data_IF_085705085629
#
_entry.id   IF_085705085629
#
_cell.length_a   1.000
_cell.length_b   1.000
_cell.length_c   1.000
_cell.angle_alpha   90.00
_cell.angle_beta   90.00
_cell.angle_gamma   90.00
#
_symmetry.space_group_name_H-M   'P 1'
#
loop_
_entity.id
_entity.type
_entity.pdbx_description
1 polymer ?
#
# COMPACT_ATOMS: atom_id res chain seq x y z
N UNK A 1 -38.48 8.06 31.60
CA UNK A 1 -39.67 7.52 30.50
C UNK A 1 -39.37 8.44 29.16
N UNK A 2 -38.12 8.40 28.72
CA UNK A 2 -37.53 8.60 28.07
C UNK A 2 -38.17 7.52 26.73
N UNK A 3 -38.45 7.56 25.94
CA UNK A 3 -38.92 7.21 24.52
C UNK A 3 -37.86 6.92 22.75
N UNK A 4 -37.43 6.41 22.89
CA UNK A 4 -36.25 6.51 21.38
C UNK A 4 -37.18 5.76 20.29
N UNK A 5 -37.32 6.55 19.79
CA UNK A 5 -37.77 5.69 17.95
C UNK A 5 -37.12 4.51 17.45
N UNK A 6 -37.58 4.02 17.46
CA UNK A 6 -37.07 2.95 16.28
C UNK A 6 -37.45 3.10 15.11
N UNK A 7 -36.16 3.22 14.23
CA UNK A 7 -35.86 2.75 12.50
C UNK A 7 -36.56 1.91 12.02
N UNK A 8 -37.36 1.30 11.73
CA UNK A 8 -37.30 -0.15 10.88
C UNK A 8 -37.31 -0.48 9.54
N UNK A 9 -36.15 -0.30 9.13
CA UNK A 9 -35.61 -0.73 7.87
C UNK A 9 -36.12 -1.64 7.27
N UNK A 10 -37.05 -1.77 6.60
CA UNK A 10 -38.01 -2.60 5.57
C UNK A 10 -36.58 -2.89 3.95
N UNK A 11 -36.19 -4.24 4.12
CA UNK A 11 -35.55 -4.68 3.10
C UNK A 11 -36.44 -5.24 2.55
N UNK A 12 -36.40 -4.71 0.85
CA UNK A 12 -36.99 -6.06 -0.13
C UNK A 12 -36.81 -7.04 -0.43
N UNK A 13 -37.61 -8.38 -0.20
CA UNK A 13 -36.77 -9.93 -1.01
C UNK A 13 -36.23 -9.82 -2.09
N UNK A 14 -35.12 -10.21 -2.60
CA UNK A 14 -34.52 -10.50 -3.95
C UNK A 14 -35.32 -11.64 -4.47
N UNK A 15 -36.52 -12.03 -5.16
CA UNK A 15 -36.65 -12.82 -6.02
C UNK A 15 -35.83 -13.59 -6.77
N UNK A 16 -35.14 -14.59 -6.72
CA UNK A 16 -34.23 -15.56 -7.22
C UNK A 16 -34.97 -16.17 -8.28
N UNK A 17 -34.92 -15.97 -9.63
CA UNK A 17 -35.13 -16.69 -10.39
C UNK A 17 -34.27 -17.95 -11.03
N UNK A 18 -34.80 -19.04 -11.13
CA UNK A 18 -33.99 -20.51 -11.48
C UNK A 18 -34.10 -20.59 -13.18
N UNK A 19 -32.98 -20.12 -14.08
CA UNK A 19 -33.00 -21.08 -15.30
C UNK A 19 -31.76 -20.20 -16.06
N UNK A 20 -30.62 -20.58 -15.99
CA UNK A 20 -30.31 -21.46 -17.93
C UNK A 20 -28.90 -21.68 -17.56
N UNK A 21 -28.59 -23.03 -17.05
CA UNK A 21 -26.99 -23.65 -17.74
C UNK A 21 -26.46 -23.29 -19.04
N UNK A 22 -26.07 -22.58 -19.12
CA UNK A 22 -24.91 -22.56 -20.92
C UNK A 22 -23.56 -23.20 -20.65
N UNK A 23 -23.70 -24.08 -20.71
CA UNK A 23 -22.35 -24.47 -20.71
C UNK A 23 -21.30 -23.91 -22.27
N UNK A 24 -20.83 -23.20 -22.10
CA UNK A 24 -19.35 -22.43 -22.44
C UNK A 24 -18.12 -23.03 -22.72
N UNK A 25 -17.52 -23.24 -23.79
CA UNK A 25 -16.28 -24.23 -24.07
C UNK A 25 -14.99 -22.90 -23.57
N UNK A 26 -14.29 -23.37 -23.29
CA UNK A 26 -12.61 -22.41 -23.23
C UNK A 26 -12.24 -22.28 -24.83
N UNK A 27 -11.89 -20.90 -25.25
CA UNK A 27 -11.32 -20.18 -26.25
C UNK A 27 -9.60 -20.86 -26.06
N UNK A 28 -9.83 -21.37 -27.23
CA UNK A 28 -7.90 -21.47 -27.50
C UNK A 28 -6.85 -20.66 -27.36
N UNK A 29 -6.04 -20.72 -26.76
CA UNK A 29 -4.61 -20.38 -27.33
C UNK A 29 -3.94 -19.95 -28.14
N UNK A 30 -3.72 -19.15 -28.26
CA UNK A 30 -2.64 -18.27 -29.90
C UNK A 30 -1.41 -17.41 -29.26
N UNK A 31 -0.37 -18.50 -29.31
CA UNK A 31 0.67 -17.92 -28.85
C UNK A 31 1.03 -16.85 -30.34
N UNK A 32 1.07 -15.83 -30.42
CA UNK A 32 1.76 -14.72 -30.89
C UNK A 32 2.85 -14.28 -30.51
N UNK A 33 4.24 -14.95 -31.34
CA UNK A 33 5.45 -14.59 -31.51
C UNK A 33 6.09 -14.02 -32.68
N UNK A 34 6.52 -12.12 -32.50
CA UNK A 34 6.27 -12.10 -33.55
C UNK A 34 7.85 -11.08 -33.39
N UNK A 35 8.98 -11.10 -33.25
CA UNK A 35 10.20 -10.36 -33.83
C UNK A 35 10.21 -9.74 -35.25
N UNK A 36 10.46 -8.31 -34.68
CA UNK A 36 11.58 -7.65 -35.52
C UNK A 36 12.59 -6.45 -34.66
N UNK A 37 13.42 -6.29 -34.34
CA UNK A 37 14.36 -5.98 -35.20
C UNK A 37 14.49 -4.82 -36.36
N UNK A 38 14.95 -3.43 -35.83
CA UNK A 38 15.09 -2.80 -36.65
C UNK A 38 16.52 -1.54 -35.56
N UNK A 39 17.48 -1.22 -36.68
CA UNK A 39 18.91 -0.41 -36.04
C UNK A 39 18.53 0.22 -36.42
N UNK A 40 19.89 1.61 -35.87
CA UNK A 40 20.01 3.18 -35.15
C UNK A 40 20.01 3.64 -36.19
N UNK A 41 19.67 5.21 -35.48
CA UNK A 41 20.09 6.62 -36.42
C UNK A 41 20.54 7.60 -35.55
N UNK A 42 21.81 8.09 -35.53
CA UNK A 42 22.70 8.81 -34.99
C UNK A 42 22.28 10.36 -35.39
N UNK A 43 22.14 11.47 -34.82
CA UNK A 43 22.35 12.90 -34.81
C UNK A 43 22.17 13.45 -33.54
N UNK A 44 22.74 14.74 -32.49
CA UNK A 44 23.55 15.51 -32.88
C UNK A 44 23.01 16.60 -32.47
N UNK A 45 23.83 17.04 -31.49
CA UNK A 45 23.67 18.58 -31.45
C UNK A 45 22.77 19.42 -30.60
N UNK A 46 23.20 19.65 -30.06
CA UNK A 46 22.59 21.08 -28.82
C UNK A 46 22.40 21.66 -27.41
N UNK A 47 23.93 21.82 -27.47
CA UNK A 47 24.61 23.04 -26.06
C UNK A 47 23.49 24.06 -25.95
N UNK A 48 22.46 24.12 -24.92
CA UNK A 48 22.30 25.62 -24.64
C UNK A 48 22.38 25.70 -23.56
N UNK A 49 23.17 26.32 -22.67
CA UNK A 49 23.72 26.54 -21.30
C UNK A 49 22.14 28.05 -20.87
N UNK A 50 21.60 27.45 -19.98
CA UNK A 50 20.56 28.38 -19.65
C UNK A 50 21.12 29.32 -18.53
N UNK A 51 21.30 30.08 -18.40
CA UNK A 51 21.53 30.70 -17.27
C UNK A 51 20.50 31.57 -16.59
N UNK A 52 20.31 30.72 -14.80
CA UNK A 52 19.38 31.75 -14.63
C UNK A 52 20.14 33.24 -13.40
N UNK A 53 18.84 33.96 -14.15
CA UNK A 53 19.41 35.59 -13.39
C UNK A 53 17.49 35.43 -12.91
N UNK A 54 18.37 36.24 -11.11
CA UNK A 54 17.08 36.12 -10.34
C UNK A 54 16.41 37.65 -10.53
N UNK A 55 15.36 38.35 -10.72
CA UNK A 55 14.78 39.39 -10.96
C UNK A 55 14.14 39.48 -9.40
N UNK A 56 14.05 39.74 -8.81
CA UNK A 56 13.06 40.63 -7.44
C UNK A 56 13.15 41.66 -8.04
N UNK A 57 11.56 41.64 -7.89
CA UNK A 57 11.13 43.18 -8.03
C UNK A 57 9.57 43.68 -7.42
N UNK A 58 10.39 43.58 -5.66
CA UNK A 58 9.23 43.45 -5.06
C UNK A 58 8.58 45.03 -5.18
N UNK A 59 7.10 44.83 -4.93
CA UNK A 59 5.81 45.94 -5.26
C UNK A 59 5.63 46.46 -3.78
N UNK A 60 6.11 47.83 -3.80
CA UNK A 60 6.01 48.89 -3.04
C UNK A 60 4.94 49.91 -3.43
N UNK A 61 3.90 49.66 -2.36
CA UNK A 61 2.72 50.79 -2.91
C UNK A 61 2.67 52.00 -2.30
N UNK A 62 2.52 52.84 -3.15
CA UNK A 62 2.80 54.60 -3.06
C UNK A 62 1.16 55.06 -2.57
N UNK A 63 0.71 55.45 -1.83
CA UNK A 63 -0.35 56.24 -1.36
C UNK A 63 -0.59 57.62 -2.20
N UNK A 64 -1.57 58.21 -2.61
CA UNK A 64 -2.31 58.87 -2.99
C UNK A 64 -2.21 60.12 -2.75
N UNK A 65 -1.38 61.13 -3.08
CA UNK A 65 -1.45 62.48 -3.09
C UNK A 65 -2.04 63.54 -3.84
N UNK A 66 -2.86 64.24 -2.97
CA UNK A 66 -3.80 65.48 -4.09
C UNK A 66 -3.10 66.09 -4.94
N UNK A 67 -3.62 66.57 -5.99
CA UNK A 67 -3.70 67.83 -7.13
C UNK A 67 -3.83 68.89 -6.29
N UNK A 68 -2.88 70.42 -6.07
CA UNK A 68 -3.37 70.98 -5.16
C UNK A 68 -3.50 72.02 -6.64
N UNK A 69 -4.32 73.00 -6.45
CA UNK A 69 -5.12 74.01 -7.49
C UNK A 69 -4.32 75.18 -8.18
N UNK A 70 -4.89 75.01 -9.42
CA UNK A 70 -3.96 75.80 -10.69
C UNK A 70 -3.94 77.24 -10.50
N UNK A 71 -2.45 77.82 -10.40
CA UNK A 71 -2.57 79.31 -10.02
C UNK A 71 -2.63 80.12 -11.78
N UNK A 72 -3.77 81.21 -11.60
CA UNK A 72 -4.27 81.85 -12.65
C UNK A 72 -2.97 82.62 -12.87
N UNK A 73 -2.29 83.15 -14.36
CA UNK A 73 -1.95 84.22 -14.51
C UNK A 73 -1.69 84.10 -16.30
N UNK A 74 -2.57 85.35 -16.48
CA UNK A 74 -2.55 86.83 -17.33
C UNK A 74 -2.27 85.78 -18.89
N UNK A 75 -3.51 86.33 -19.56
CA UNK A 75 -3.61 86.21 -20.55
C UNK A 75 -2.98 87.12 -21.52
N UNK A 76 -2.38 86.58 -22.88
CA UNK A 76 -2.05 87.94 -23.52
C UNK A 76 -2.80 87.90 -24.94
N UNK A 77 -3.16 88.96 -25.46
CA UNK A 77 -3.73 89.44 -26.41
C UNK A 77 -3.63 88.73 -27.61
N UNK A 78 -4.77 88.31 -28.30
CA UNK A 78 -5.04 87.54 -29.68
C UNK A 78 -4.25 87.93 -31.14
N UNK A 79 -3.09 87.57 -31.34
CA UNK A 79 -2.61 87.45 -32.54
C UNK A 79 -3.05 86.71 -33.60
N UNK A 80 -3.77 86.89 -34.88
CA UNK A 80 -3.62 85.90 -35.52
C UNK A 80 -2.60 84.90 -35.76
N UNK A 81 -2.61 83.59 -34.81
CA UNK A 81 -1.57 82.84 -34.98
C UNK A 81 -1.96 82.25 -36.40
N UNK A 82 -1.52 82.26 -37.54
CA UNK A 82 -0.99 81.90 -38.86
C UNK A 82 -0.18 80.73 -38.53
N UNK A 83 -0.49 79.54 -38.32
CA UNK A 83 -0.26 78.57 -38.33
C UNK A 83 1.03 77.73 -39.56
N UNK A 84 2.02 78.35 -39.21
CA UNK A 84 3.23 77.78 -39.72
C UNK A 84 3.71 76.58 -39.00
N UNK A 85 2.77 75.57 -38.88
CA UNK A 85 3.39 74.42 -37.93
C UNK A 85 2.52 72.95 -38.75
N UNK A 86 3.71 72.10 -39.68
CA UNK A 86 2.85 70.68 -40.46
C UNK A 86 1.70 70.02 -39.27
N UNK A 87 0.71 70.34 -38.95
CA UNK A 87 -0.63 69.95 -38.20
C UNK A 87 -0.91 68.54 -38.61
N UNK A 88 -0.59 68.82 -40.06
CA UNK A 88 -0.77 67.00 -41.10
C UNK A 88 -0.28 66.50 -40.41
N UNK A 89 1.45 66.47 -40.55
CA UNK A 89 2.13 65.24 -39.74
C UNK A 89 2.46 65.02 -38.80
N UNK A 90 1.93 66.17 -37.23
CA UNK A 90 1.68 65.74 -35.84
C UNK A 90 0.37 64.77 -35.86
N UNK A 91 -0.90 65.19 -36.72
CA UNK A 91 -2.19 64.20 -36.37
C UNK A 91 -1.66 62.98 -36.98
N UNK A 92 -0.72 62.21 -37.86
CA UNK A 92 -0.32 61.39 -38.73
C UNK A 92 0.36 60.48 -37.66
N UNK A 93 0.92 61.46 -37.15
CA UNK A 93 2.14 61.01 -36.29
C UNK A 93 1.59 60.56 -34.64
N UNK A 94 0.17 61.08 -34.29
CA UNK A 94 -0.87 60.58 -33.53
C UNK A 94 -1.13 59.45 -33.47
N UNK A 95 -1.70 59.55 -35.03
CA UNK A 95 -2.24 58.09 -35.12
C UNK A 95 -1.64 56.64 -34.91
N UNK A 96 -0.18 57.28 -35.21
CA UNK A 96 0.74 55.82 -35.68
C UNK A 96 1.08 55.34 -34.20
N UNK A 97 1.08 56.46 -33.60
CA UNK A 97 1.48 56.06 -31.90
C UNK A 97 0.43 55.94 -31.21
N UNK A 98 -1.03 55.83 -31.54
CA UNK A 98 -2.18 55.51 -31.28
C UNK A 98 -2.42 53.89 -31.83
N UNK A 99 -2.15 53.82 -32.71
CA UNK A 99 -1.40 52.33 -33.49
C UNK A 99 -0.89 51.54 -32.87
N UNK A 100 0.55 52.34 -32.25
CA UNK A 100 1.16 51.18 -31.86
C UNK A 100 1.13 51.16 -30.55
N UNK A 101 0.18 51.66 -29.78
CA UNK A 101 0.24 51.70 -28.41
C UNK A 101 -1.14 50.58 -28.30
N UNK A 102 -1.81 50.76 -29.26
CA UNK A 102 -3.00 48.91 -29.52
C UNK A 102 -2.36 48.00 -29.49
N UNK A 103 -1.45 47.93 -30.44
CA UNK A 103 -0.29 46.91 -30.42
C UNK A 103 0.07 46.37 -29.79
N UNK A 104 1.16 47.44 -28.65
CA UNK A 104 1.99 46.98 -27.40
C UNK A 104 0.86 46.39 -26.80
N UNK A 105 -0.56 46.97 -26.21
CA UNK A 105 -1.22 46.54 -25.26
C UNK A 105 -1.84 44.98 -25.70
N UNK A 106 -1.85 44.65 -27.14
CA UNK A 106 -2.38 43.75 -27.13
C UNK A 106 -1.25 42.61 -27.40
N UNK A 107 -0.50 43.00 -27.53
CA UNK A 107 0.76 42.10 -27.07
C UNK A 107 0.59 41.33 -25.52
N UNK A 108 0.83 42.95 -24.64
CA UNK A 108 0.68 42.23 -23.54
C UNK A 108 -0.26 41.58 -22.82
N UNK A 109 -1.28 41.65 -23.50
CA UNK A 109 -2.36 40.95 -23.03
C UNK A 109 -1.98 39.06 -23.06
N UNK A 110 -1.99 39.51 -24.83
CA UNK A 110 -1.54 37.45 -24.70
C UNK A 110 0.03 37.42 -24.24
N UNK A 111 0.98 38.31 -23.99
CA UNK A 111 1.82 37.44 -23.07
C UNK A 111 1.31 36.98 -21.32
N UNK A 112 0.38 38.24 -21.20
CA UNK A 112 0.21 37.70 -19.71
C UNK A 112 -0.89 35.86 -19.94
N UNK A 113 -1.64 35.67 -20.80
CA UNK A 113 -2.37 34.46 -21.17
C UNK A 113 -1.57 33.66 -21.71
N UNK A 114 -0.22 33.74 -22.08
CA UNK A 114 0.57 32.63 -22.58
C UNK A 114 1.18 32.26 -20.94
N UNK A 115 1.87 33.25 -20.21
CA UNK A 115 2.19 33.14 -19.03
C UNK A 115 1.09 32.14 -18.01
N UNK A 116 0.35 33.24 -18.39
CA UNK A 116 -0.93 31.82 -17.14
C UNK A 116 -1.23 30.75 -17.32
N UNK A 117 -1.44 30.68 -18.63
CA UNK A 117 -1.42 29.22 -19.21
C UNK A 117 -0.60 27.96 -18.91
N UNK A 118 0.85 29.19 -18.82
CA UNK A 118 1.84 28.26 -19.03
C UNK A 118 2.03 27.77 -17.20
N UNK A 119 1.78 28.82 -16.01
CA UNK A 119 1.87 28.44 -14.94
C UNK A 119 0.41 27.26 -14.72
N UNK A 120 -0.59 27.01 -15.28
CA UNK A 120 -1.61 26.17 -15.27
C UNK A 120 -1.05 25.18 -15.84
N UNK A 121 -0.47 24.79 -16.73
CA UNK A 121 0.03 24.02 -17.09
C UNK A 121 1.33 22.74 -16.41
N UNK A 122 1.90 23.99 -15.67
CA UNK A 122 3.29 23.56 -14.89
C UNK A 122 2.24 22.78 -13.46
N UNK A 123 1.32 23.39 -12.70
CA UNK A 123 0.80 22.85 -11.73
C UNK A 123 -0.22 21.44 -11.85
N UNK A 124 -1.10 21.90 -13.21
CA UNK A 124 -1.50 20.31 -14.09
C UNK A 124 -0.25 19.82 -14.18
N UNK A 125 1.05 19.53 -14.00
CA UNK A 125 1.89 18.55 -14.37
C UNK A 125 2.64 18.10 -12.92
N UNK A 126 2.26 19.04 -12.12
CA UNK A 126 3.01 18.53 -10.87
C UNK A 126 1.38 17.55 -10.22
N UNK A 127 0.64 18.17 -10.02
CA UNK A 127 -0.18 17.11 -9.98
C UNK A 127 -0.49 16.03 -10.10
N UNK A 128 -0.92 15.87 -11.74
CA UNK A 128 -0.41 14.97 -12.53
C UNK A 128 0.95 13.31 -12.10
N UNK A 129 2.14 14.06 -11.99
CA UNK A 129 2.91 13.35 -11.27
C UNK A 129 2.47 12.65 -9.92
N UNK A 130 2.27 13.47 -8.90
CA UNK A 130 1.65 13.45 -7.44
C UNK A 130 0.74 11.66 -7.54
N UNK A 131 -0.36 11.95 -8.85
CA UNK A 131 -1.30 11.15 -8.83
C UNK A 131 -0.44 9.68 -9.12
N UNK A 132 0.57 9.66 -10.05
CA UNK A 132 0.84 8.70 -10.84
C UNK A 132 2.03 7.92 -9.44
N UNK A 133 2.19 8.72 -8.53
CA UNK A 133 3.19 8.01 -7.56
C UNK A 133 2.37 7.51 -6.67
N UNK A 134 1.42 8.21 -6.60
CA UNK A 134 0.15 7.52 -5.32
C UNK A 134 -0.45 6.31 -5.63
N UNK A 135 -0.73 6.24 -7.11
CA UNK A 135 -1.02 5.34 -7.69
C UNK A 135 -0.03 4.27 -8.01
N UNK A 136 1.63 3.89 -8.43
CA UNK A 136 2.37 3.55 -8.27
C UNK A 136 2.51 2.09 -6.24
N UNK A 137 2.45 3.55 -5.71
CA UNK A 137 2.50 3.19 -4.35
C UNK A 137 1.19 1.91 -3.87
N UNK A 138 -0.09 2.53 -4.56
CA UNK A 138 -0.93 1.11 -4.17
C UNK A 138 -0.75 0.13 -4.46
N UNK A 139 -0.78 0.28 -6.20
CA UNK A 139 -0.42 -1.27 -7.05
C UNK A 139 0.38 -1.58 -6.07
N UNK A 140 1.84 -1.43 -5.34
CA UNK A 140 3.05 -2.23 -4.85
C UNK A 140 2.34 -2.97 -3.52
N UNK A 141 1.83 -2.06 -2.65
CA UNK A 141 0.60 -2.51 -1.80
C UNK A 141 0.09 -3.51 -2.09
N UNK A 142 -0.74 -3.37 -3.29
CA UNK A 142 -2.01 -4.14 -3.32
C UNK A 142 -1.02 -5.53 -3.77
N UNK A 143 -0.28 -5.54 -4.75
CA UNK A 143 0.70 -6.46 -4.83
C UNK A 143 1.33 -7.36 -3.45
N UNK A 144 1.94 -6.66 -2.48
CA UNK A 144 2.58 -6.75 -1.20
C UNK A 144 1.54 -7.57 -0.53
N UNK A 145 -0.58 -7.57 -0.57
CA UNK A 145 -1.17 -8.10 -0.09
C UNK A 145 -1.06 -9.21 -0.91
N UNK A 146 -1.27 -8.99 -1.75
CA UNK A 146 -1.60 -10.47 -2.36
C UNK A 146 -0.90 -11.60 -2.33
N UNK A 147 0.44 -11.35 -2.11
CA UNK A 147 1.17 -12.28 -2.02
C UNK A 147 1.04 -12.71 -0.54
N UNK A 148 1.13 -11.79 0.50
CA UNK A 148 0.54 -12.05 1.46
C UNK A 148 -0.62 -13.33 1.93
N UNK A 149 -1.31 -12.66 1.38
CA UNK A 149 -2.63 -13.76 1.17
C UNK A 149 -2.27 -15.36 0.70
N UNK A 150 -1.80 -15.29 -0.48
CA UNK A 150 -0.99 -16.31 -1.04
C UNK A 150 -0.16 -17.46 -0.15
N UNK A 151 0.72 -16.75 0.97
CA UNK A 151 1.63 -17.12 1.95
C UNK A 151 0.60 -18.05 3.01
N UNK A 152 -0.43 -17.21 3.46
CA UNK A 152 -1.16 -17.50 4.34
C UNK A 152 -2.28 -18.66 3.89
N UNK A 153 -2.55 -19.02 2.65
CA UNK A 153 -3.23 -19.88 2.14
C UNK A 153 -2.33 -21.00 2.18
N UNK A 154 -1.20 -20.75 2.00
CA UNK A 154 -0.28 -22.17 1.66
C UNK A 154 -0.11 -22.57 3.30
N UNK A 155 0.32 -22.16 4.24
CA UNK A 155 0.30 -21.89 5.70
C UNK A 155 -1.04 -22.81 6.02
N UNK A 156 -2.41 -22.45 5.72
CA UNK A 156 -3.79 -23.20 5.78
C UNK A 156 -3.35 -24.89 5.42
N UNK A 157 -3.21 -24.52 4.11
CA UNK A 157 -3.21 -26.06 3.26
C UNK A 157 -2.13 -26.98 4.27
N UNK A 158 -1.19 -26.45 4.45
CA UNK A 158 0.13 -27.45 5.32
C UNK A 158 -0.63 -27.55 6.74
N UNK A 159 -1.58 -26.63 6.93
CA UNK A 159 -1.39 -26.93 8.68
C UNK A 159 -2.96 -27.92 8.15
N UNK A 160 -3.57 -28.15 7.72
CA UNK A 160 -4.43 -28.93 7.05
C UNK A 160 -3.80 -29.88 6.95
N UNK A 161 -3.23 -30.68 6.28
CA UNK A 161 -2.63 -32.04 5.83
C UNK A 161 -1.86 -32.14 7.38
N UNK A 162 -1.09 -31.24 7.58
CA UNK A 162 -0.25 -31.80 9.43
C UNK A 162 -1.86 -32.16 10.20
N UNK A 163 -2.64 -31.58 9.96
CA UNK A 163 -4.02 -32.20 11.19
C UNK A 163 -4.50 -33.72 10.75
N UNK A 164 -4.49 -33.65 9.75
CA UNK A 164 -4.82 -35.00 8.99
C UNK A 164 -4.01 -36.09 8.93
N UNK A 165 -2.83 -35.77 9.17
CA UNK A 165 -1.77 -36.80 9.35
C UNK A 165 -1.62 -37.14 11.02
N UNK A 166 -2.14 -36.14 11.52
CA UNK A 166 -2.18 -36.22 13.05
C UNK A 166 -3.46 -37.43 13.57
N UNK A 167 -4.16 -37.18 12.93
CA UNK A 167 -5.73 -36.92 13.13
C UNK A 167 -5.61 -39.04 12.87
N UNK A 168 -4.89 -39.23 11.51
CA UNK A 168 -4.94 -40.62 11.37
C UNK A 168 -4.05 -41.37 12.45
N UNK A 169 -2.97 -40.88 12.32
CA UNK A 169 -1.95 -41.53 13.51
C UNK A 169 -2.75 -41.54 15.08
N UNK A 170 -3.56 -40.96 15.58
CA UNK A 170 -3.95 -40.72 16.90
C UNK A 170 -5.46 -42.01 16.96
N UNK A 171 -5.99 -42.20 16.00
CA UNK A 171 -6.57 -43.05 15.51
C UNK A 171 -6.27 -44.35 15.42
N UNK A 172 -5.08 -45.00 14.58
CA UNK A 172 -4.25 -45.77 14.55
C UNK A 172 -3.64 -45.81 16.06
N UNK A 173 -3.10 -44.83 16.65
CA UNK A 173 -2.87 -45.12 18.08
C UNK A 173 -3.58 -45.62 19.26
N UNK A 174 -5.01 -44.94 19.01
CA UNK A 174 -6.32 -45.53 19.66
C UNK A 174 -6.69 -46.66 19.33
N UNK A 175 -6.61 -47.44 17.92
CA UNK A 175 -7.01 -48.28 17.58
C UNK A 175 -5.89 -49.72 18.39
N UNK A 176 -4.92 -49.58 18.71
CA UNK A 176 -3.53 -50.33 18.84
C UNK A 176 -3.60 -50.28 20.23
N UNK A 177 -3.88 -49.61 20.84
CA UNK A 177 -4.37 -49.42 22.59
C UNK A 177 -5.30 -49.99 22.57
N UNK A 178 -7.19 -50.41 22.40
CA UNK A 178 -7.86 -51.09 22.48
C UNK A 178 -7.45 -52.43 21.95
N UNK A 179 -7.18 -52.78 20.93
CA UNK A 179 -6.09 -53.97 20.92
C UNK A 179 -5.23 -54.65 21.52
N UNK A 180 -4.49 -54.15 22.18
CA UNK A 180 -3.25 -54.53 23.16
C UNK A 180 -3.99 -54.20 24.86
N UNK A 181 -4.81 -53.87 25.10
CA UNK A 181 -5.75 -53.85 26.35
C UNK A 181 -6.93 -54.49 26.20
N UNK A 182 -7.74 -55.03 25.15
CA UNK A 182 -8.82 -56.19 25.27
C UNK A 182 -8.11 -57.50 25.19
N UNK A 183 -7.32 -57.45 24.68
CA UNK A 183 -6.62 -58.86 23.94
C UNK A 183 -5.21 -58.95 25.16
N UNK A 184 -4.39 -59.02 24.77
CA UNK A 184 -2.91 -60.11 25.18
C UNK A 184 -2.80 -59.76 26.51
N UNK A 185 -2.78 -57.76 26.98
CA UNK A 185 -3.04 -57.86 28.17
C UNK A 185 -3.88 -58.23 28.96
N UNK A 186 -5.06 -58.32 28.97
CA UNK A 186 -6.27 -58.97 29.58
C UNK A 186 -5.81 -59.81 30.03
N UNK A 187 -5.59 -60.95 28.77
CA UNK A 187 -5.20 -62.76 29.33
C UNK A 187 -4.15 -62.20 30.19
N UNK A 188 -2.91 -61.92 30.18
CA UNK A 188 -1.69 -61.78 30.74
C UNK A 188 -2.23 -61.42 32.45
N UNK A 189 -2.95 -60.63 32.06
CA UNK A 189 -3.14 -59.69 33.75
C UNK A 189 -4.02 -60.54 34.46
N UNK A 190 -4.93 -61.59 34.39
CA UNK A 190 -5.81 -62.32 34.57
C UNK A 190 -5.13 -63.69 34.91
N UNK A 191 -4.02 -63.82 34.41
CA UNK A 191 -2.86 -65.07 34.30
C UNK A 191 -2.34 -64.42 35.84
N UNK A 192 -1.71 -63.41 35.90
CA UNK A 192 -0.79 -62.61 37.00
C UNK A 192 -1.95 -62.46 38.24
N UNK A 193 -2.74 -62.64 37.93
CA UNK A 193 -3.80 -62.28 39.13
C UNK A 193 -4.03 -63.21 39.60
N UNK A 194 -4.22 -64.78 39.00
CA UNK A 194 -4.88 -65.68 39.28
C UNK A 194 -3.35 -66.27 40.49
N UNK A 195 -2.35 -66.44 40.06
CA UNK A 195 -0.97 -66.79 40.18
C UNK A 195 -1.06 -65.94 41.77
N UNK A 196 -1.24 -64.65 41.65
CA UNK A 196 -0.95 -63.81 43.45
C UNK A 196 -1.82 -64.18 44.12
N UNK A 197 -2.93 -64.59 43.80
CA UNK A 197 -4.35 -64.92 44.43
C UNK A 197 -3.81 -66.09 45.29
N UNK A 198 -3.20 -67.51 44.14
CA UNK A 198 -2.59 -68.65 45.16
C UNK A 198 -1.68 -68.62 45.64
N UNK A 199 -0.71 -67.32 45.76
CA UNK A 199 0.67 -66.88 46.65
C UNK A 199 -0.11 -66.26 47.87
N UNK A 200 -1.07 -65.96 47.63
CA UNK A 200 -1.79 -64.76 48.74
C UNK A 200 -1.70 -63.52 48.82
N UNK A 201 -1.15 -62.75 47.96
CA UNK A 201 -0.73 -61.49 47.27
C UNK A 201 -1.81 -60.61 46.77
N UNK A 202 -2.00 -59.26 46.78
CA UNK A 202 -3.48 -59.01 46.34
C UNK A 202 -2.98 -58.54 44.91
N UNK A 203 -4.01 -58.10 43.82
CA UNK A 203 -4.64 -58.39 42.64
C UNK A 203 -3.92 -57.40 42.09
N UNK A 204 -3.09 -57.14 40.67
CA UNK A 204 -2.44 -55.70 40.31
C UNK A 204 -3.45 -54.53 39.98
N UNK A 205 -2.78 -53.62 40.62
CA UNK A 205 -3.95 -52.06 39.94
C UNK A 205 -3.97 -52.28 38.41
N UNK A 206 -5.02 -51.82 38.08
CA UNK A 206 -5.83 -51.79 36.75
C UNK A 206 -4.92 -50.53 35.89
N UNK A 207 -5.32 -51.24 34.38
CA UNK A 207 -4.49 -50.00 33.17
C UNK A 207 -4.62 -49.07 33.33
N UNK A 208 -5.90 -48.36 33.83
CA UNK A 208 -6.82 -47.13 33.32
C UNK A 208 -6.10 -46.72 34.92
N UNK A 209 -5.64 -47.01 36.26
CA UNK A 209 -4.82 -46.66 37.43
C UNK A 209 -3.65 -46.04 36.94
N UNK A 210 -2.80 -46.65 36.29
CA UNK A 210 -1.76 -46.73 36.18
C UNK A 210 -1.36 -45.72 34.59
N UNK A 211 -2.26 -45.82 33.86
CA UNK A 211 -2.30 -44.44 33.02
C UNK A 211 -2.47 -43.12 33.55
N UNK A 212 -3.50 -43.16 34.46
CA UNK A 212 -3.68 -41.81 34.85
C UNK A 212 -2.94 -41.15 36.16
N UNK A 213 -2.39 -42.04 36.20
CA UNK A 213 -1.09 -41.46 37.32
C UNK A 213 0.20 -41.09 36.03
N UNK A 214 -0.07 -41.84 35.55
CA UNK A 214 1.11 -41.37 34.47
C UNK A 214 0.58 -40.07 33.64
N UNK A 215 -0.85 -39.49 33.49
CA UNK A 215 -1.12 -38.79 32.61
C UNK A 215 -1.20 -37.54 33.59
N UNK A 216 -1.34 -37.71 35.26
CA UNK A 216 -1.02 -36.80 36.02
C UNK A 216 0.16 -35.79 35.98
N UNK A 217 1.26 -37.05 35.93
CA UNK A 217 2.50 -36.44 35.64
C UNK A 217 3.35 -35.92 34.21
N UNK A 218 2.63 -35.93 33.56
CA UNK A 218 2.70 -35.21 32.16
C UNK A 218 1.88 -34.05 32.23
N UNK A 219 1.07 -33.73 32.80
CA UNK A 219 0.13 -32.68 33.04
C UNK A 219 0.68 -31.40 33.90
N UNK A 220 1.66 -32.28 35.14
CA UNK A 220 2.37 -32.02 36.09
C UNK A 220 3.82 -31.01 35.43
N UNK A 221 4.63 -31.92 34.36
CA UNK A 221 5.55 -31.72 33.90
C UNK A 221 5.41 -30.17 32.83
N UNK A 222 3.53 -30.37 32.19
CA UNK A 222 3.51 -29.17 31.45
C UNK A 222 3.01 -28.49 32.17
N UNK A 223 2.73 -28.56 33.18
CA UNK A 223 2.44 -26.69 34.32
C UNK A 223 3.77 -26.60 34.63
N UNK A 224 4.70 -26.92 35.05
CA UNK A 224 6.14 -27.07 35.47
C UNK A 224 6.87 -25.93 34.61
N UNK A 225 7.02 -26.98 32.95
CA UNK A 225 7.43 -25.84 31.93
C UNK A 225 6.69 -24.30 31.54
N UNK A 226 5.49 -24.36 31.82
CA UNK A 226 4.73 -23.70 31.62
C UNK A 226 4.66 -22.12 32.48
N UNK A 227 5.26 -22.70 33.63
CA UNK A 227 5.44 -22.14 34.81
C UNK A 227 7.05 -21.42 35.06
N UNK A 228 8.02 -22.36 34.36
CA UNK A 228 9.45 -22.08 34.26
C UNK A 228 9.54 -20.86 32.66
N UNK A 229 8.53 -20.80 32.06
CA UNK A 229 8.16 -19.78 31.13
C UNK A 229 8.25 -18.41 32.01
N UNK A 230 8.90 -17.67 32.52
CA UNK A 230 8.55 -16.22 32.98
C UNK A 230 7.72 -15.22 31.81
N UNK A 231 6.62 -14.81 31.95
CA UNK A 231 6.27 -13.72 31.59
C UNK A 231 6.49 -12.87 31.44
N UNK A 232 7.18 -12.45 30.18
CA UNK A 232 7.96 -11.58 29.66
C UNK A 232 7.04 -10.57 28.85
N UNK A 233 6.60 -9.82 29.63
CA UNK A 233 5.84 -8.62 28.76
C UNK A 233 6.87 -8.35 27.95
N UNK A 234 7.27 -7.76 26.24
CA UNK A 234 7.42 -7.01 25.42
C UNK A 234 8.87 -7.29 24.90
N UNK A 235 9.47 -8.09 24.08
CA UNK A 235 10.72 -7.35 23.62
C UNK A 235 11.53 -8.88 22.91
N UNK A 236 11.08 -9.56 22.07
CA UNK A 236 12.13 -10.04 20.79
C UNK A 236 13.69 -10.22 21.81
N UNK A 237 13.73 -11.80 22.00
CA UNK A 237 14.98 -12.34 21.81
C UNK A 237 15.14 -13.70 22.55
N UNK A 238 15.42 -15.22 21.11
CA UNK A 238 15.88 -16.19 20.97
C UNK A 238 16.03 -17.15 22.47
N UNK A 239 15.13 -18.00 22.48
CA UNK A 239 15.22 -19.35 22.90
C UNK A 239 14.72 -20.54 21.97
N UNK A 240 15.71 -21.47 21.49
CA UNK A 240 15.56 -22.10 20.65
C UNK A 240 15.90 -23.53 21.05
N UNK A 241 15.35 -24.30 22.06
CA UNK A 241 15.40 -25.77 21.74
C UNK A 241 14.16 -26.11 21.12
N UNK A 242 14.30 -27.32 20.57
CA UNK A 242 14.28 -28.42 19.82
C UNK A 242 12.92 -28.41 19.86
N UNK A 243 12.16 -29.24 18.50
CA UNK A 243 11.17 -29.55 18.00
C UNK A 243 9.95 -28.86 17.53
N UNK A 244 10.07 -27.57 17.06
CA UNK A 244 8.97 -26.83 16.17
C UNK A 244 10.28 -26.07 15.13
N UNK A 245 11.57 -26.45 14.94
CA UNK A 245 12.15 -26.06 14.47
C UNK A 245 11.99 -25.78 12.56
N UNK A 246 11.48 -26.87 11.87
CA UNK A 246 11.29 -27.05 10.34
C UNK A 246 10.13 -26.03 10.17
N UNK A 247 9.24 -25.52 10.56
CA UNK A 247 8.31 -24.73 9.71
C UNK A 247 8.63 -22.96 10.26
N UNK A 248 9.11 -23.09 11.74
CA UNK A 248 9.60 -21.87 11.78
C UNK A 248 10.98 -20.90 11.22
N UNK A 249 11.76 -21.84 10.73
CA UNK A 249 13.00 -21.72 10.18
C UNK A 249 11.94 -21.17 8.57
N UNK A 250 11.62 -21.87 8.34
CA UNK A 250 11.35 -21.55 6.32
C UNK A 250 11.00 -19.69 6.30
N UNK A 251 9.54 -19.65 7.25
CA UNK A 251 9.21 -18.65 7.44
C UNK A 251 10.27 -17.20 8.15
N UNK A 252 11.11 -17.47 8.88
CA UNK A 252 12.15 -16.26 9.21
C UNK A 252 12.98 -16.16 8.11
N UNK A 253 13.70 -17.42 7.03
CA UNK A 253 14.58 -17.12 6.38
C UNK A 253 13.87 -16.40 5.05
N UNK A 254 12.92 -15.94 4.71
CA UNK A 254 12.02 -15.76 3.35
C UNK A 254 11.72 -14.03 3.81
N UNK A 255 11.33 -13.62 5.31
CA UNK A 255 11.41 -12.18 5.33
C UNK A 255 12.70 -11.26 5.40
N UNK A 256 13.81 -11.75 5.23
CA UNK A 256 14.88 -10.58 5.36
C UNK A 256 15.81 -10.66 4.21
N UNK A 257 15.07 -10.94 2.96
CA UNK A 257 15.59 -11.02 1.65
C UNK A 257 15.00 -9.93 0.56
N UNK A 258 13.79 -9.34 1.22
CA UNK A 258 13.20 -8.25 0.67
C UNK A 258 13.25 -6.96 0.50
N UNK A 259 13.89 -6.56 2.16
CA UNK A 259 14.74 -5.21 2.25
C UNK A 259 16.13 -4.35 2.31
N UNK A 260 16.91 -5.47 1.38
CA UNK A 260 18.12 -4.84 0.83
C UNK A 260 18.07 -4.36 -0.77
N UNK A 261 16.92 -4.09 -1.39
CA UNK A 261 16.74 -3.06 -2.69
C UNK A 261 16.51 -1.94 -2.72
N UNK A 262 17.52 -0.64 -2.85
CA UNK A 262 17.14 0.85 -2.80
C UNK A 262 18.00 1.73 -2.13
N UNK A 263 19.38 1.32 -1.94
CA UNK A 263 19.85 2.81 -1.53
C UNK A 263 21.24 2.98 -2.11
N UNK A 264 20.83 3.16 -3.02
CA UNK A 264 22.02 4.19 -4.24
C UNK A 264 21.43 5.65 -4.70
N UNK A 265 21.80 6.25 -4.47
CA UNK A 265 20.99 7.44 -5.42
C UNK A 265 21.47 8.92 -4.47
N UNK A 266 22.13 9.11 -3.50
CA UNK A 266 22.07 10.93 -3.31
C UNK A 266 23.69 11.60 -2.88
N UNK A 267 24.10 11.26 -4.10
CA UNK A 267 25.55 12.63 -4.33
C UNK A 267 24.91 13.38 -5.07
N UNK A 268 24.91 15.13 -3.90
CA UNK A 268 25.69 16.43 -4.22
C UNK A 268 25.01 17.32 -3.61
N UNK A 269 25.98 17.88 -3.03
CA UNK A 269 26.05 19.41 -2.74
C UNK A 269 25.30 20.52 -2.75
N UNK A 270 25.66 21.34 -2.03
CA UNK A 270 25.52 22.54 -2.19
C UNK A 270 26.88 23.15 -2.90
#
# INVERSE_FOLDING_TARGET
MSHEPRFVFFSPPLTVSPADTQVRPPPSRTRNSNSVQAQPQASSTGKFQAQPQPHSQASTSQPVGLPASPKKSKAPVPQPIVAKGDWTKDLVQLAKTAELKKHALTLQIHTAHILSAHASLDEKGRALEDVREQRNRLDSERKRLIDCLAQINEDRNTADLLEASLERERTQLRSKINTLSAGEYAVAKEEVDRLRRDLGQEPLPSLQETLDGKGNGYLEERRTAAASTPGDGNGTKKRKRTNTTLMDQMSRHRWWRNDHGDAHGRTRYP
#
